data_IF_252086983215
#
_entry.id   IF_252086983215
#
_cell.length_a   1.000
_cell.length_b   1.000
_cell.length_c   1.000
_cell.angle_alpha   90.00
_cell.angle_beta   90.00
_cell.angle_gamma   90.00
#
_symmetry.space_group_name_H-M   'P 1'
#
loop_
_entity.id
_entity.type
_entity.pdbx_description
1 polymer ?
#
# COMPACT_ATOMS: atom_id res chain seq x y z
N UNK A 1 -0.55 24.17 19.59
CA UNK A 1 0.10 23.54 20.79
C UNK A 1 0.07 24.17 21.83
N UNK A 2 0.49 25.19 22.34
CA UNK A 2 0.24 25.77 23.58
C UNK A 2 -0.89 26.69 23.91
N UNK A 3 -1.27 27.07 22.67
CA UNK A 3 -2.84 28.10 22.93
C UNK A 3 -3.43 26.58 23.06
N UNK A 4 -3.70 25.60 22.36
CA UNK A 4 -4.84 25.08 22.49
C UNK A 4 -5.06 24.21 23.62
N UNK A 5 -3.26 24.00 24.10
CA UNK A 5 -3.32 23.36 25.68
C UNK A 5 -3.64 24.32 26.83
N UNK A 6 -3.50 25.39 26.98
CA UNK A 6 -3.35 26.53 27.82
C UNK A 6 -5.24 26.89 27.41
N UNK A 7 -6.15 27.05 26.75
CA UNK A 7 -7.73 27.06 26.39
C UNK A 7 -8.23 25.63 26.92
N UNK A 8 -7.49 24.57 26.96
CA UNK A 8 -7.81 23.29 27.40
C UNK A 8 -7.94 23.18 29.20
N UNK A 9 -7.18 24.07 29.76
CA UNK A 9 -6.97 23.78 31.24
C UNK A 9 -7.66 24.75 31.66
N UNK A 10 -8.12 25.87 31.08
CA UNK A 10 -8.89 27.12 31.42
C UNK A 10 -10.24 26.58 31.26
N UNK A 11 -10.90 26.36 30.56
CA UNK A 11 -12.28 25.49 30.15
C UNK A 11 -11.95 24.57 31.17
N UNK A 12 -11.31 23.28 31.32
CA UNK A 12 -11.48 22.35 32.42
C UNK A 12 -11.73 22.87 33.81
N UNK A 13 -10.87 24.09 34.22
CA UNK A 13 -10.74 25.05 35.35
C UNK A 13 -11.44 25.82 35.54
N UNK A 14 -12.52 26.38 34.55
CA UNK A 14 -13.98 26.99 34.79
C UNK A 14 -14.86 26.17 35.04
N UNK A 15 -15.08 25.26 34.27
CA UNK A 15 -16.08 24.19 34.20
C UNK A 15 -16.22 23.13 35.82
N UNK A 16 -14.91 22.89 36.36
CA UNK A 16 -14.93 22.59 37.34
C UNK A 16 -15.49 23.68 38.62
N UNK A 17 -15.00 25.40 38.63
CA UNK A 17 -15.91 26.00 39.59
C UNK A 17 -17.35 25.99 39.41
N UNK A 18 -17.83 26.24 38.27
CA UNK A 18 -19.32 26.78 38.06
C UNK A 18 -20.03 25.03 38.69
N UNK A 19 -19.42 23.96 38.58
CA UNK A 19 -20.14 22.57 38.76
C UNK A 19 -19.74 22.61 40.80
N UNK A 20 -18.99 23.51 41.42
CA UNK A 20 -18.89 23.15 42.58
C UNK A 20 -19.88 24.19 43.00
N UNK A 21 -19.79 25.47 43.03
CA UNK A 21 -20.79 26.50 43.29
C UNK A 21 -21.90 26.15 42.86
N UNK A 22 -22.52 25.29 42.18
CA UNK A 22 -24.20 25.35 41.79
C UNK A 22 -24.23 24.13 43.37
N UNK A 23 -23.30 23.11 43.16
CA UNK A 23 -23.45 21.90 44.36
C UNK A 23 -23.53 22.53 45.61
N UNK A 24 -22.43 23.49 45.77
CA UNK A 24 -22.72 23.64 47.34
C UNK A 24 -23.77 25.08 47.88
N UNK A 25 -24.30 25.79 46.59
CA UNK A 25 -25.58 26.55 46.98
C UNK A 25 -26.94 25.75 47.15
N UNK A 26 -26.72 24.71 46.31
CA UNK A 26 -27.86 23.77 46.90
C UNK A 26 -27.91 23.12 47.75
N UNK A 27 -26.97 22.58 47.70
CA UNK A 27 -27.06 21.47 49.52
C UNK A 27 -27.55 22.10 50.27
N UNK A 28 -27.96 23.27 50.88
CA UNK A 28 -28.46 23.75 51.78
C UNK A 28 -30.42 23.69 52.07
N UNK A 29 -30.43 23.12 50.28
CA UNK A 29 -32.01 23.45 50.40
C UNK A 29 -31.90 21.68 50.09
N UNK A 30 -33.16 20.60 50.33
CA UNK A 30 -33.60 19.56 50.38
C UNK A 30 -34.35 19.51 49.13
N UNK A 31 -33.65 20.32 47.88
CA UNK A 31 -34.42 20.31 46.73
C UNK A 31 -33.75 19.43 45.64
N UNK A 32 -34.23 18.61 44.95
CA UNK A 32 -33.36 17.69 43.88
C UNK A 32 -33.05 18.73 43.07
N UNK A 33 -31.40 18.52 42.44
CA UNK A 33 -30.69 19.36 41.72
C UNK A 33 -30.99 18.58 40.25
N UNK A 34 -30.82 19.24 39.48
CA UNK A 34 -31.24 18.28 38.21
C UNK A 34 -29.62 18.75 37.33
N UNK A 35 -29.32 17.56 37.39
CA UNK A 35 -27.50 17.34 36.89
C UNK A 35 -28.03 17.52 35.67
N UNK A 36 -29.03 16.78 34.61
CA UNK A 36 -29.11 15.99 33.38
C UNK A 36 -28.66 17.22 32.42
N UNK A 37 -28.70 18.63 32.50
CA UNK A 37 -28.43 19.54 31.55
C UNK A 37 -27.12 20.03 31.71
N UNK A 38 -26.39 19.51 32.97
CA UNK A 38 -25.00 19.77 32.94
C UNK A 38 -24.43 18.89 32.55
N UNK A 39 -24.54 16.81 32.47
CA UNK A 39 -23.96 16.56 31.86
C UNK A 39 -24.00 16.19 30.45
N UNK A 40 -25.15 16.84 29.90
CA UNK A 40 -25.29 17.18 28.53
C UNK A 40 -23.91 17.82 28.07
N UNK A 41 -23.72 19.15 28.34
CA UNK A 41 -22.94 19.88 28.19
C UNK A 41 -21.45 19.32 28.80
N UNK A 42 -21.27 18.73 29.65
CA UNK A 42 -19.88 18.06 30.03
C UNK A 42 -19.82 17.20 28.75
N UNK A 43 -20.93 16.30 28.22
CA UNK A 43 -20.68 15.55 27.20
C UNK A 43 -20.35 15.74 25.91
N UNK A 44 -20.65 17.22 25.64
CA UNK A 44 -21.18 17.93 24.67
C UNK A 44 -19.07 18.26 24.52
N UNK A 45 -18.88 18.77 25.58
CA UNK A 45 -17.35 19.32 25.53
C UNK A 45 -16.81 18.03 25.54
N UNK A 46 -16.56 17.16 26.35
CA UNK A 46 -15.73 15.60 25.69
C UNK A 46 -15.69 14.98 24.76
N UNK A 47 -17.00 14.96 23.77
CA UNK A 47 -16.90 14.78 22.38
C UNK A 47 -15.82 16.05 21.50
N UNK A 48 -15.78 17.83 21.79
CA UNK A 48 -14.96 18.52 21.41
C UNK A 48 -13.63 18.45 21.46
N UNK A 49 -13.30 18.15 23.04
CA UNK A 49 -12.07 17.69 23.30
C UNK A 49 -11.53 16.56 22.26
N UNK A 50 -12.28 15.39 22.32
CA UNK A 50 -11.64 14.51 21.41
C UNK A 50 -11.36 14.56 20.24
N UNK A 51 -12.28 15.79 19.53
CA UNK A 51 -11.80 16.07 18.32
C UNK A 51 -10.73 16.84 18.10
N UNK A 52 -10.61 17.96 18.95
CA UNK A 52 -9.54 18.58 19.09
C UNK A 52 -8.08 17.75 19.23
N UNK A 53 -8.25 16.57 19.94
CA UNK A 53 -6.83 16.10 20.35
C UNK A 53 -7.00 15.10 19.26
N UNK A 54 -7.98 14.63 18.50
CA UNK A 54 -8.11 13.98 17.22
C UNK A 54 -6.93 14.92 16.41
N UNK A 55 -7.46 15.83 15.65
CA UNK A 55 -6.46 17.23 15.40
C UNK A 55 -4.91 16.94 15.50
N UNK A 56 -5.15 17.20 16.68
CA UNK A 56 -3.89 17.70 17.07
C UNK A 56 -2.72 16.33 17.04
N UNK A 57 -3.14 15.28 16.85
CA UNK A 57 -2.39 14.03 16.76
C UNK A 57 -2.13 14.02 14.96
N UNK A 58 -3.29 13.84 14.30
CA UNK A 58 -2.86 14.54 12.78
C UNK A 58 -1.72 15.18 12.84
N UNK A 59 -1.71 16.51 13.42
CA UNK A 59 -0.73 17.31 13.45
C UNK A 59 0.37 16.82 13.67
N UNK A 60 0.33 16.06 14.78
CA UNK A 60 1.83 15.40 15.41
C UNK A 60 2.52 14.33 14.35
N UNK A 61 1.23 13.90 13.83
CA UNK A 61 1.74 12.60 12.49
C UNK A 61 2.43 13.31 11.37
N UNK A 62 2.15 14.66 10.88
CA UNK A 62 2.78 15.63 10.15
C UNK A 62 4.31 15.37 10.28
N UNK A 63 4.47 15.88 11.50
CA UNK A 63 5.73 16.18 12.29
C UNK A 63 6.97 15.35 11.97
N UNK A 64 5.95 14.14 11.95
CA UNK A 64 7.03 12.55 12.20
C UNK A 64 7.49 12.48 10.38
N UNK A 65 6.93 13.10 9.70
CA UNK A 65 7.05 13.06 7.80
C UNK A 65 8.83 13.30 7.64
N UNK A 66 9.32 13.96 8.33
CA UNK A 66 10.83 14.07 8.54
C UNK A 66 11.60 12.78 8.07
N UNK A 67 11.12 11.55 8.75
CA UNK A 67 11.80 10.18 8.44
C UNK A 67 11.41 9.81 7.71
N UNK A 68 12.53 9.49 6.34
CA UNK A 68 12.02 8.91 4.58
C UNK A 68 11.44 7.85 4.97
N UNK A 69 11.16 7.23 5.78
CA UNK A 69 9.98 5.57 6.38
C UNK A 69 8.71 6.43 6.42
N UNK A 70 8.55 7.14 7.10
CA UNK A 70 7.34 8.13 7.24
C UNK A 70 7.04 8.55 6.08
N UNK A 71 7.91 9.19 5.43
CA UNK A 71 7.17 10.31 4.28
C UNK A 71 6.96 9.17 2.77
N UNK A 72 7.73 8.07 2.69
CA UNK A 72 7.35 7.24 1.79
C UNK A 72 6.00 6.87 2.22
N UNK A 73 5.62 6.17 3.49
CA UNK A 73 4.08 5.98 3.89
C UNK A 73 2.92 6.86 3.57
N UNK A 74 3.59 8.55 3.86
CA UNK A 74 2.72 9.41 3.30
C UNK A 74 2.33 9.74 2.04
N UNK A 75 3.63 9.59 0.89
CA UNK A 75 3.77 9.92 -0.35
C UNK A 75 2.28 8.52 -0.99
N UNK A 76 2.21 7.02 -0.65
CA UNK A 76 1.72 6.26 -0.84
C UNK A 76 0.46 6.37 -0.31
N UNK A 77 -0.02 6.92 0.64
CA UNK A 77 -1.06 6.94 1.03
C UNK A 77 -1.91 8.05 -0.04
N UNK A 78 -0.98 9.36 -0.01
CA UNK A 78 -1.47 10.39 -1.18
C UNK A 78 -1.72 10.34 -2.10
N UNK A 79 -0.72 9.17 -3.31
CA UNK A 79 -1.26 8.68 -4.36
C UNK A 79 -2.77 7.88 -4.48
N UNK A 80 -2.24 7.19 -3.47
CA UNK A 80 -3.65 6.00 -3.56
C UNK A 80 -4.96 6.59 -3.15
N UNK A 81 -4.91 7.72 -2.24
CA UNK A 81 -6.06 8.75 -2.00
C UNK A 81 -7.10 9.05 -3.18
N UNK A 82 -6.92 9.50 -4.28
CA UNK A 82 -7.74 9.62 -5.80
C UNK A 82 -8.31 8.49 -6.33
N UNK A 83 -7.36 7.22 -6.74
CA UNK A 83 -7.68 6.04 -6.79
C UNK A 83 -8.27 5.18 -5.73
N UNK A 84 -8.80 5.25 -4.56
CA UNK A 84 -9.67 5.22 -3.24
C UNK A 84 -11.05 6.16 -3.42
N UNK A 85 -10.95 6.95 -3.43
CA UNK A 85 -12.69 8.03 -3.83
C UNK A 85 -13.09 7.59 -4.81
N UNK A 86 -12.31 7.17 -6.31
CA UNK A 86 -12.94 6.99 -7.29
C UNK A 86 -14.01 5.59 -7.01
N UNK A 87 -13.40 4.35 -6.43
CA UNK A 87 -13.53 3.38 -6.05
C UNK A 87 -14.97 3.24 -4.82
N UNK A 88 -14.16 4.34 -4.15
CA UNK A 88 -15.48 4.45 -2.57
C UNK A 88 -16.79 4.75 -3.71
N UNK A 89 -16.85 5.69 -4.77
CA UNK A 89 -18.07 6.17 -5.17
C UNK A 89 -18.85 5.27 -5.81
N UNK A 90 -17.74 4.11 -6.56
CA UNK A 90 -18.60 3.03 -7.46
C UNK A 90 -18.73 2.33 -6.61
N UNK A 91 -18.38 1.57 -5.54
CA UNK A 91 -18.59 1.01 -4.04
C UNK A 91 -19.67 1.35 -3.27
N UNK A 92 -20.27 2.50 -3.06
CA UNK A 92 -21.22 3.44 -2.65
C UNK A 92 -22.87 2.95 -4.05
N UNK A 93 -22.24 3.26 -4.49
CA UNK A 93 -23.46 2.70 -5.88
C UNK A 93 -24.08 1.49 -5.74
N UNK A 94 -22.89 0.60 -5.41
CA UNK A 94 -23.27 -0.73 -5.55
C UNK A 94 -23.77 -0.97 -4.15
N UNK A 95 -23.29 -1.05 -2.54
CA UNK A 95 -23.63 -0.52 -1.57
C UNK A 95 -25.19 -0.08 -1.15
N UNK A 96 -24.83 1.09 -1.79
CA UNK A 96 -26.66 1.48 -1.39
C UNK A 96 -27.77 0.56 -2.29
N UNK A 97 -27.43 -0.20 -3.27
CA UNK A 97 -28.23 -0.70 -4.27
C UNK A 97 -29.00 -1.83 -3.17
N UNK A 98 -27.86 -2.58 -2.84
CA UNK A 98 -28.26 -3.69 -1.79
C UNK A 98 -28.65 -3.48 -0.15
N UNK A 99 -28.38 -1.88 0.16
CA UNK A 99 -28.82 -1.68 1.19
C UNK A 99 -30.39 -1.21 0.75
N UNK A 100 -31.34 -0.92 0.03
CA UNK A 100 -32.28 -0.28 -0.34
C UNK A 100 -33.16 -1.84 -0.33
N UNK A 101 -32.54 -2.87 -1.21
CA UNK A 101 -32.60 -4.31 -1.37
C UNK A 101 -33.29 -5.02 -0.08
N UNK A 102 -32.15 -4.94 0.68
CA UNK A 102 -32.35 -5.41 2.22
C UNK A 102 -33.17 -4.88 2.63
N UNK A 103 -33.19 -3.83 2.90
CA UNK A 103 -34.52 -3.23 4.21
C UNK A 103 -35.93 -3.31 3.19
N UNK A 104 -35.74 -3.19 1.94
CA UNK A 104 -37.47 -3.59 1.23
C UNK A 104 -37.97 -4.85 1.51
N UNK A 105 -36.68 -5.61 1.53
CA UNK A 105 -36.92 -7.68 1.58
C UNK A 105 -36.85 -8.10 3.25
N UNK A 106 -36.55 -7.24 3.89
CA UNK A 106 -36.00 -8.21 5.12
C UNK A 106 -36.57 -6.94 6.47
N UNK A 107 -36.72 -5.59 6.15
CA UNK A 107 -37.90 -4.60 7.14
C UNK A 107 -38.43 -5.31 8.10
N UNK A 108 -39.65 -6.23 7.55
CA UNK A 108 -40.91 -6.57 8.56
C UNK A 108 -40.04 -8.10 9.06
N UNK A 109 -39.16 -8.69 8.91
CA UNK A 109 -38.84 -10.47 9.43
C UNK A 109 -37.55 -9.85 10.48
N UNK A 110 -36.56 -9.01 10.10
CA UNK A 110 -35.76 -8.60 10.87
C UNK A 110 -35.27 -7.58 11.21
N UNK A 111 -35.53 -7.20 12.84
CA UNK A 111 -35.08 -5.94 13.38
C UNK A 111 -33.88 -4.98 13.06
N UNK A 112 -33.04 -5.57 12.66
CA UNK A 112 -31.91 -5.19 12.21
C UNK A 112 -31.63 -4.26 10.73
N UNK A 113 -33.13 -4.47 10.19
CA UNK A 113 -33.25 -4.11 8.89
C UNK A 113 -34.36 -3.36 8.53
N UNK A 114 -34.91 -2.97 9.81
CA UNK A 114 -36.17 -1.82 10.31
C UNK A 114 -35.65 -0.16 9.80
N UNK A 115 -34.67 0.08 9.73
CA UNK A 115 -34.26 1.31 9.21
C UNK A 115 -32.99 1.37 8.70
N UNK A 116 -33.12 2.62 7.66
CA UNK A 116 -31.72 2.48 6.66
C UNK A 116 -30.23 2.26 7.76
N UNK A 117 -30.44 3.31 8.73
CA UNK A 117 -28.86 3.50 9.41
C UNK A 117 -28.74 2.05 10.11
N UNK A 118 -29.73 1.26 10.57
CA UNK A 118 -29.34 0.28 11.14
C UNK A 118 -29.21 -1.19 10.29
N UNK A 119 -29.82 -0.85 8.99
CA UNK A 119 -29.49 -1.79 8.10
C UNK A 119 -27.80 -1.49 7.43
N UNK A 120 -27.90 -0.21 7.19
CA UNK A 120 -26.65 0.40 6.73
C UNK A 120 -25.24 -0.65 7.98
N UNK A 121 -25.31 -0.50 8.89
CA UNK A 121 -24.45 -1.01 9.88
C UNK A 121 -24.26 -2.66 10.15
N UNK A 122 -25.67 -3.03 9.60
CA UNK A 122 -25.45 -4.74 9.42
C UNK A 122 -25.32 -4.76 8.38
N UNK A 123 -24.92 -4.16 7.34
CA UNK A 123 -24.21 -4.86 5.76
C UNK A 123 -22.79 -4.33 6.40
N UNK A 124 -22.68 -3.45 6.94
CA UNK A 124 -21.08 -3.15 7.27
C UNK A 124 -20.59 -4.55 7.97
N UNK A 125 -21.30 -4.70 8.96
CA UNK A 125 -20.92 -6.03 10.36
C UNK A 125 -20.61 -7.45 9.15
N UNK A 126 -21.62 -7.20 7.92
CA UNK A 126 -21.49 -8.60 7.03
C UNK A 126 -20.51 -7.75 6.17
N UNK A 127 -19.77 -7.13 5.72
CA UNK A 127 -18.63 -6.64 5.36
C UNK A 127 -17.55 -7.14 5.97
N UNK A 128 -17.20 -6.61 7.45
CA UNK A 128 -16.73 -7.28 8.33
C UNK A 128 -16.52 -8.72 8.47
N UNK A 129 -17.66 -9.23 7.93
CA UNK A 129 -17.76 -11.01 8.31
C UNK A 129 -18.05 -11.31 9.82
N UNK A 130 -18.38 -10.53 10.35
CA UNK A 130 -19.62 -10.41 11.88
C UNK A 130 -20.90 -10.73 11.80
N UNK A 131 -22.10 -11.17 11.50
CA UNK A 131 -22.79 -10.91 10.88
C UNK A 131 -23.59 -12.36 11.64
N UNK A 132 -25.00 -12.42 11.86
CA UNK A 132 -25.74 -13.15 12.09
C UNK A 132 -26.63 -14.37 10.98
N UNK A 133 -25.88 -15.08 10.15
CA UNK A 133 -26.33 -15.50 8.87
C UNK A 133 -27.58 -16.24 9.24
N UNK A 134 -27.67 -16.91 10.66
CA UNK A 134 -29.12 -17.65 11.30
C UNK A 134 -30.50 -16.65 11.02
N UNK A 135 -30.75 -15.53 11.26
CA UNK A 135 -31.46 -14.71 11.44
C UNK A 135 -31.78 -14.63 9.99
N UNK A 136 -31.30 -14.26 8.75
CA UNK A 136 -31.43 -14.43 7.08
C UNK A 136 -32.06 -15.40 6.68
N UNK A 137 -31.28 -16.84 7.21
CA UNK A 137 -31.71 -17.79 6.71
C UNK A 137 -33.28 -18.26 7.20
N UNK A 138 -33.55 -18.04 8.22
CA UNK A 138 -34.93 -18.00 9.10
C UNK A 138 -35.92 -17.42 8.30
N UNK A 139 -35.22 -15.83 7.99
CA UNK A 139 -36.28 -14.93 7.22
C UNK A 139 -36.84 -15.38 6.05
N UNK A 140 -35.97 -16.05 5.10
CA UNK A 140 -35.91 -16.59 3.70
C UNK A 140 -35.08 -17.81 3.42
N UNK A 141 -35.86 -19.02 3.00
CA UNK A 141 -34.73 -20.12 3.41
C UNK A 141 -33.25 -20.07 2.04
N UNK A 142 -34.41 -19.09 0.99
CA UNK A 142 -33.43 -19.40 -0.21
C UNK A 142 -32.82 -17.95 -0.57
N UNK A 143 -34.05 -16.45 -0.50
CA UNK A 143 -33.08 -15.33 -0.36
C UNK A 143 -32.42 -14.74 0.18
N UNK A 144 -32.68 -15.22 1.72
CA UNK A 144 -31.05 -14.33 2.55
C UNK A 144 -30.04 -15.49 2.40
N UNK A 145 -30.25 -16.84 1.91
CA UNK A 145 -28.20 -17.40 1.74
C UNK A 145 -28.03 -16.67 0.42
N UNK A 146 -28.90 -16.31 -1.01
CA UNK A 146 -28.31 -15.70 -2.01
C UNK A 146 -28.07 -14.58 -1.94
N UNK A 147 -28.79 -13.69 -1.06
CA UNK A 147 -28.48 -12.14 -1.15
C UNK A 147 -27.23 -11.92 0.01
N UNK A 148 -27.08 -13.10 0.69
CA UNK A 148 -25.79 -12.70 2.00
C UNK A 148 -24.34 -13.28 0.76
N UNK A 149 -24.90 -14.34 -0.30
CA UNK A 149 -23.67 -14.84 -0.78
C UNK A 149 -23.10 -14.00 -1.99
N UNK A 150 -23.94 -13.22 -2.60
CA UNK A 150 -23.89 -12.28 -3.52
C UNK A 150 -23.27 -11.00 -2.88
N UNK A 151 -23.71 -10.69 -1.97
CA UNK A 151 -23.57 -9.41 -1.24
C UNK A 151 -21.90 -9.32 -1.06
N UNK A 152 -21.60 -10.51 0.00
CA UNK A 152 -20.60 -10.95 0.38
C UNK A 152 -19.21 -10.94 -0.04
N UNK A 153 -19.66 -12.01 -0.73
CA UNK A 153 -18.82 -12.65 -1.83
C UNK A 153 -18.44 -11.41 -3.09
N UNK A 154 -18.82 -11.07 -3.19
CA UNK A 154 -18.71 -9.81 -4.77
C UNK A 154 -17.81 -8.51 -3.93
N UNK A 155 -18.63 -8.45 -2.83
CA UNK A 155 -17.87 -6.96 -1.89
C UNK A 155 -16.46 -7.46 -1.42
N UNK A 156 -16.29 -8.44 -0.98
CA UNK A 156 -14.55 -9.13 -0.30
C UNK A 156 -13.89 -9.71 -1.56
N UNK A 157 -14.20 -10.18 -2.37
CA UNK A 157 -13.20 -10.12 -4.01
C UNK A 157 -13.20 -8.72 -4.34
N UNK A 158 -14.08 -8.03 -4.58
CA UNK A 158 -13.93 -6.70 -4.90
C UNK A 158 -13.46 -5.62 -4.20
N UNK A 159 -13.17 -5.77 -2.70
CA UNK A 159 -12.63 -4.73 -1.79
C UNK A 159 -11.11 -5.06 -2.02
N UNK A 160 -10.78 -6.67 -1.77
CA UNK A 160 -9.48 -7.03 -1.97
C UNK A 160 -9.07 -6.55 -2.73
N UNK A 161 -9.29 -7.31 -4.15
CA UNK A 161 -8.60 -7.23 -5.55
C UNK A 161 -8.27 -5.64 -5.73
N UNK A 162 -9.48 -4.33 -5.75
CA UNK A 162 -9.32 -3.18 -5.90
C UNK A 162 -8.14 -2.59 -4.87
N UNK A 163 -8.03 -2.91 -3.21
CA UNK A 163 -7.43 -2.36 -2.00
C UNK A 163 -5.76 -2.80 -2.60
N UNK A 164 -5.26 -3.94 -2.89
CA UNK A 164 -3.65 -4.70 -3.74
C UNK A 164 -4.06 -3.74 -4.75
N UNK A 165 -4.85 -3.80 -5.84
CA UNK A 165 -4.34 -3.31 -6.85
C UNK A 165 -3.23 -1.67 -6.74
N UNK A 166 -4.37 -0.78 -6.20
CA UNK A 166 -4.44 0.36 -5.71
C UNK A 166 -3.04 0.86 -5.23
N UNK A 167 -3.05 -0.20 -4.31
CA UNK A 167 -1.44 -0.13 -2.82
C UNK A 167 0.13 -0.17 -3.97
N UNK A 168 -0.59 -1.33 -4.77
CA UNK A 168 0.81 -1.89 -5.66
C UNK A 168 1.26 -0.70 -6.36
N UNK A 169 0.30 0.00 -6.95
CA UNK A 169 0.33 0.91 -7.86
C UNK A 169 0.73 2.12 -7.38
N UNK A 170 0.44 2.65 -6.13
CA UNK A 170 0.35 4.27 -5.16
C UNK A 170 2.15 3.75 -4.62
N UNK A 171 2.36 2.52 -4.03
CA UNK A 171 3.94 2.07 -4.10
C UNK A 171 4.90 2.12 -4.90
N UNK A 172 4.40 1.91 -6.08
CA UNK A 172 5.42 2.18 -7.24
C UNK A 172 5.81 3.55 -7.50
N UNK A 173 4.62 4.39 -8.01
CA UNK A 173 4.68 5.97 -7.68
C UNK A 173 5.54 6.32 -7.10
N UNK A 174 5.16 6.10 -5.35
CA UNK A 174 5.93 7.38 -4.43
C UNK A 174 7.13 6.62 -4.52
N UNK A 175 7.97 5.31 -4.35
CA UNK A 175 8.78 5.06 -4.71
C UNK A 175 9.59 5.70 -6.06
N UNK A 176 9.52 5.69 -7.28
CA UNK A 176 9.79 6.43 -8.24
C UNK A 176 10.54 7.94 -7.74
N UNK A 177 9.14 8.49 -7.44
CA UNK A 177 9.27 9.83 -6.86
C UNK A 177 10.78 10.62 -6.16
N UNK A 178 10.54 9.11 -4.74
CA UNK A 178 11.70 9.54 -3.81
C UNK A 178 13.01 9.39 -4.35
N UNK A 179 12.90 8.33 -5.47
CA UNK A 179 14.14 8.00 -5.94
C UNK A 179 14.84 9.16 -6.74
N UNK A 180 14.01 10.12 -7.59
CA UNK A 180 13.99 11.44 -8.40
C UNK A 180 14.43 12.42 -7.49
N UNK A 181 14.18 12.70 -5.87
CA UNK A 181 14.13 13.39 -4.84
C UNK A 181 15.88 12.85 -4.49
N UNK A 182 16.36 11.86 -4.49
CA UNK A 182 17.24 11.16 -4.11
C UNK A 182 18.45 12.03 -4.76
N UNK A 183 18.18 11.39 -6.12
CA UNK A 183 18.93 12.08 -7.36
C UNK A 183 19.34 13.34 -7.52
N UNK A 184 18.66 14.35 -7.01
CA UNK A 184 18.63 15.99 -6.50
C UNK A 184 19.30 16.28 -6.21
N UNK A 185 19.07 15.79 -4.50
CA UNK A 185 19.88 15.87 -3.19
C UNK A 185 21.59 15.45 -3.64
N UNK A 186 21.85 14.24 -4.23
CA UNK A 186 22.94 13.69 -4.66
C UNK A 186 23.83 15.02 -5.14
N UNK A 187 22.95 15.80 -6.66
CA UNK A 187 23.57 16.79 -7.26
C UNK A 187 23.93 17.69 -6.34
N UNK A 188 22.95 18.26 -5.09
CA UNK A 188 23.48 18.87 -4.18
C UNK A 188 24.65 18.69 -3.51
N UNK A 189 24.56 17.13 -2.94
CA UNK A 189 26.06 16.54 -2.33
C UNK A 189 27.36 16.79 -3.44
N UNK A 190 26.68 16.74 -4.39
CA UNK A 190 28.35 16.56 -5.83
C UNK A 190 28.85 18.07 -5.43
N UNK A 191 27.66 19.10 -5.24
CA UNK A 191 28.47 20.35 -5.66
C UNK A 191 28.82 20.42 -3.93
N UNK A 192 27.93 20.31 -2.88
CA UNK A 192 28.70 20.49 -1.54
C UNK A 192 30.12 20.13 -1.68
N UNK A 193 29.96 18.46 -2.22
CA UNK A 193 31.65 17.92 -2.07
C UNK A 193 32.75 18.67 -2.45
N UNK A 194 32.19 19.45 -3.83
CA UNK A 194 33.01 20.21 -4.97
C UNK A 194 33.40 21.47 -3.79
N UNK A 195 31.98 22.12 -3.31
CA UNK A 195 32.51 23.42 -2.15
C UNK A 195 33.84 23.21 -0.91
N UNK A 196 33.33 21.78 -0.44
CA UNK A 196 33.95 21.43 0.86
C UNK A 196 35.48 20.97 0.13
N UNK A 197 35.55 20.39 -1.00
CA UNK A 197 37.13 19.81 -1.42
C UNK A 197 37.50 21.47 -2.32
N UNK A 198 37.57 22.15 -2.57
CA UNK A 198 37.48 23.78 -2.72
C UNK A 198 37.66 24.51 -1.56
N UNK A 199 37.07 24.59 0.00
CA UNK A 199 37.34 24.91 0.66
C UNK A 199 38.76 24.24 1.60
N UNK A 200 38.71 22.62 1.57
CA UNK A 200 40.10 21.88 1.89
C UNK A 200 41.00 22.43 0.78
N UNK A 201 41.36 22.62 -0.08
CA UNK A 201 42.43 23.06 -0.71
C UNK A 201 42.82 24.23 0.03
N UNK A 202 41.91 25.12 0.31
CA UNK A 202 42.41 26.86 1.06
C UNK A 202 42.52 26.43 2.25
N UNK A 203 41.98 25.69 3.07
CA UNK A 203 42.16 25.48 4.65
C UNK A 203 42.39 24.12 4.96
N UNK A 204 43.38 23.20 5.00
CA UNK A 204 43.28 21.73 5.20
C UNK A 204 42.75 21.35 6.38
N UNK A 205 42.57 22.20 7.94
CA UNK A 205 42.54 21.93 9.67
C UNK A 205 41.04 21.17 9.90
N UNK A 206 39.95 21.83 8.96
CA UNK A 206 38.91 21.70 9.74
C UNK A 206 37.66 20.01 9.65
N UNK A 207 38.23 19.12 8.53
CA UNK A 207 36.85 18.41 8.47
C UNK A 207 36.88 17.24 8.11
N UNK A 208 37.50 16.62 9.15
CA UNK A 208 37.66 15.37 9.52
C UNK A 208 36.64 14.34 10.03
N UNK A 209 35.66 15.22 10.43
CA UNK A 209 34.54 14.73 11.18
C UNK A 209 33.69 14.07 10.63
N UNK A 210 33.44 14.44 9.25
CA UNK A 210 31.77 14.43 8.77
C UNK A 210 31.77 12.73 7.65
N UNK A 211 32.37 12.12 8.13
CA UNK A 211 32.49 10.96 7.34
C UNK A 211 31.83 9.51 7.80
N UNK A 212 31.59 9.25 9.02
CA UNK A 212 31.23 8.09 9.53
C UNK A 212 29.61 8.24 9.77
N UNK A 213 28.60 8.66 9.67
CA UNK A 213 27.46 8.94 9.77
C UNK A 213 26.29 8.74 9.11
N UNK A 214 26.28 8.33 7.58
CA UNK A 214 26.19 8.72 6.61
C UNK A 214 25.47 7.04 5.94
N UNK A 215 26.07 6.30 5.96
CA UNK A 215 26.05 4.40 5.90
C UNK A 215 25.06 3.66 6.13
N UNK A 216 24.31 4.15 7.31
CA UNK A 216 23.56 3.21 8.15
C UNK A 216 21.87 3.33 7.62
N UNK A 217 21.64 4.60 6.75
CA UNK A 217 19.63 4.62 6.46
C UNK A 217 19.60 4.10 5.08
N UNK A 218 20.28 3.52 4.33
CA UNK A 218 20.27 3.20 2.92
C UNK A 218 19.15 1.51 2.99
N UNK A 219 17.93 1.81 2.92
CA UNK A 219 16.52 0.86 2.65
C UNK A 219 17.57 0.20 1.09
N UNK A 220 17.92 -1.15 1.75
CA UNK A 220 18.32 -2.03 0.59
C UNK A 220 17.08 -2.20 -0.47
N UNK A 221 17.34 -1.44 -1.71
CA UNK A 221 16.95 -1.48 -3.24
C UNK A 221 17.04 -3.08 -3.44
N UNK A 222 15.56 -3.97 -3.48
CA UNK A 222 15.40 -4.48 -4.03
C UNK A 222 14.60 -4.50 -4.96
N UNK A 223 15.40 -4.96 -6.64
CA UNK A 223 14.58 -4.16 -7.96
C UNK A 223 13.46 -5.12 -7.74
N UNK A 224 12.55 -4.82 -8.20
CA UNK A 224 11.33 -6.16 -8.61
C UNK A 224 11.99 -7.87 -8.55
N UNK A 225 12.03 -8.28 -7.78
CA UNK A 225 12.64 -9.69 -8.12
C UNK A 225 12.37 -10.60 -9.39
N UNK A 226 10.78 -10.05 -10.27
CA UNK A 226 11.13 -10.70 -11.55
C UNK A 226 11.87 -9.45 -12.45
N UNK A 227 12.26 -8.67 -12.42
CA UNK A 227 13.41 -8.08 -13.27
C UNK A 227 15.05 -8.62 -12.96
N UNK A 228 15.34 -9.10 -11.67
CA UNK A 228 16.38 -9.58 -11.08
C UNK A 228 16.37 -10.74 -12.09
N UNK A 229 15.47 -11.74 -12.03
CA UNK A 229 15.53 -13.13 -12.06
C UNK A 229 15.30 -12.92 -14.15
N UNK A 230 14.83 -11.65 -14.69
CA UNK A 230 14.29 -11.94 -16.25
C UNK A 230 16.20 -11.10 -16.66
N UNK A 231 17.03 -10.56 -15.75
CA UNK A 231 18.55 -9.82 -16.35
C UNK A 231 19.19 -11.38 -16.04
N UNK A 232 19.06 -12.05 -14.88
CA UNK A 232 19.94 -13.52 -14.70
C UNK A 232 19.71 -14.09 -15.68
N UNK A 233 18.20 -14.63 -16.04
CA UNK A 233 18.04 -15.62 -16.78
C UNK A 233 19.08 -15.13 -18.67
N UNK A 234 18.58 -13.53 -18.67
CA UNK A 234 19.20 -13.10 -20.52
C UNK A 234 20.96 -12.87 -20.04
N UNK A 235 21.24 -13.04 -18.65
CA UNK A 235 22.82 -13.25 -18.64
C UNK A 235 23.22 -14.58 -18.62
N UNK A 236 22.36 -15.54 -18.24
CA UNK A 236 22.36 -17.27 -18.42
C UNK A 236 22.37 -17.46 -19.96
N UNK A 237 21.41 -16.99 -20.94
CA UNK A 237 21.17 -17.77 -21.66
C UNK A 237 22.48 -17.23 -22.78
N UNK A 238 22.97 -15.78 -22.80
CA UNK A 238 24.19 -15.38 -23.04
C UNK A 238 25.34 -16.26 -22.67
N UNK A 239 25.27 -16.60 -21.55
CA UNK A 239 26.89 -17.67 -21.32
C UNK A 239 26.47 -18.63 -21.61
N UNK A 240 25.24 -19.46 -22.16
CA UNK A 240 25.17 -20.95 -22.43
C UNK A 240 25.66 -20.84 -23.95
N UNK A 241 24.88 -19.73 -24.53
CA UNK A 241 25.19 -19.37 -26.28
C UNK A 241 27.09 -19.23 -26.34
N UNK A 242 27.09 -18.58 -25.70
CA UNK A 242 29.09 -18.32 -25.48
C UNK A 242 29.58 -19.54 -25.83
N UNK A 243 29.29 -20.35 -24.43
CA UNK A 243 29.77 -21.92 -24.28
C UNK A 243 29.16 -22.46 -25.24
N UNK A 244 28.55 -23.18 -25.48
CA UNK A 244 28.01 -23.63 -26.95
C UNK A 244 28.76 -22.89 -28.53
N UNK A 245 29.25 -21.79 -28.00
CA UNK A 245 30.12 -21.10 -29.43
C UNK A 245 31.62 -21.63 -29.31
N UNK A 246 31.83 -21.62 -27.53
CA UNK A 246 33.08 -21.76 -27.63
C UNK A 246 33.83 -23.17 -27.68
N UNK A 247 32.67 -24.44 -27.26
CA UNK A 247 32.52 -26.13 -28.25
C UNK A 247 32.65 -26.43 -29.59
N UNK A 248 31.97 -25.36 -30.11
CA UNK A 248 31.71 -25.40 -31.60
C UNK A 248 33.25 -25.05 -31.95
N UNK A 249 33.92 -24.17 -31.79
CA UNK A 249 35.29 -23.54 -31.97
C UNK A 249 36.21 -24.91 -31.61
N UNK A 250 36.47 -24.99 -30.52
CA UNK A 250 37.25 -26.42 -30.43
C UNK A 250 37.08 -27.77 -31.15
N UNK A 251 35.27 -27.93 -31.30
CA UNK A 251 35.63 -28.87 -31.94
C UNK A 251 35.76 -29.18 -33.59
N UNK A 252 36.15 -27.64 -33.98
CA UNK A 252 36.87 -27.73 -35.34
C UNK A 252 37.94 -27.31 -35.06
N UNK A 253 38.51 -27.42 -33.87
CA UNK A 253 40.11 -26.73 -34.09
C UNK A 253 40.98 -28.16 -34.30
N UNK A 254 40.24 -29.35 -34.20
CA UNK A 254 41.01 -30.63 -34.12
C UNK A 254 40.78 -31.26 -35.74
N UNK A 255 40.37 -30.68 -36.44
CA UNK A 255 40.20 -31.35 -38.10
C UNK A 255 40.79 -30.36 -38.38
N UNK A 256 42.00 -31.45 -38.80
CA UNK A 256 43.76 -30.94 -39.39
C UNK A 256 43.06 -31.29 -40.95
N UNK A 257 43.02 -29.96 -41.93
CA UNK A 257 42.22 -29.88 -43.34
C UNK A 257 43.24 -30.91 -44.12
N UNK A 258 44.59 -31.05 -43.61
CA UNK A 258 45.62 -31.59 -44.52
C UNK A 258 45.09 -33.33 -45.15
N UNK A 259 44.88 -33.70 -43.78
CA UNK A 259 44.61 -35.51 -43.74
C UNK A 259 43.41 -36.06 -44.42
N UNK A 260 42.45 -34.95 -44.87
CA UNK A 260 41.02 -35.63 -45.60
C UNK A 260 41.26 -35.19 -47.12
N UNK A 261 42.25 -34.98 -48.07
CA UNK A 261 43.01 -35.08 -49.19
C UNK A 261 43.63 -35.64 -50.16
N UNK A 262 44.08 -37.40 -48.92
CA UNK A 262 44.63 -38.18 -49.54
C UNK A 262 43.65 -39.45 -49.26
N UNK A 263 42.27 -39.42 -49.22
CA UNK A 263 41.35 -40.71 -49.05
C UNK A 263 40.32 -40.22 -50.25
N UNK A 264 40.19 -39.42 -50.74
CA UNK A 264 38.89 -39.14 -51.86
C UNK A 264 39.04 -39.15 -53.56
N UNK A 265 40.44 -40.01 -54.09
CA UNK A 265 40.86 -39.53 -55.62
C UNK A 265 40.06 -41.24 -55.35
N UNK A 266 39.76 -42.45 -55.05
CA UNK A 266 39.04 -43.57 -55.44
C UNK A 266 38.07 -44.11 -54.82
N UNK A 267 37.10 -43.64 -55.23
CA UNK A 267 35.35 -44.02 -55.09
C UNK A 267 34.94 -42.98 -56.11
N UNK A 268 33.82 -43.77 -56.89
CA UNK A 268 33.05 -43.27 -57.74
C UNK A 268 31.39 -42.38 -57.59
N UNK A 269 31.88 -41.00 -58.26
CA UNK A 269 30.62 -40.49 -57.86
C UNK A 269 29.28 -40.28 -58.25
N UNK A 270 28.54 -41.48 -58.67
CA UNK A 270 27.27 -42.21 -58.85
C UNK A 270 26.03 -42.70 -57.80
N UNK A 271 26.99 -43.40 -56.40
CA UNK A 271 25.93 -43.56 -55.87
C UNK A 271 25.49 -42.14 -54.87
N UNK A 272 25.67 -41.29 -54.66
CA UNK A 272 25.24 -40.44 -53.72
C UNK A 272 24.36 -39.77 -54.08
N UNK A 273 24.45 -39.64 -55.83
CA UNK A 273 23.37 -38.49 -56.35
C UNK A 273 22.02 -39.17 -56.19
N UNK A 274 21.96 -40.82 -55.89
CA UNK A 274 20.79 -41.66 -55.97
C UNK A 274 20.42 -41.21 -54.68
N UNK A 275 20.91 -41.44 -53.43
CA UNK A 275 20.35 -40.97 -52.48
C UNK A 275 19.52 -39.62 -52.04
N UNK A 276 20.49 -38.72 -52.60
CA UNK A 276 20.09 -37.50 -52.27
C UNK A 276 18.99 -36.80 -53.48
N UNK A 277 18.08 -37.89 -53.97
CA UNK A 277 16.89 -37.46 -55.00
C UNK A 277 15.74 -38.61 -54.81
N UNK A 278 16.04 -39.76 -53.56
CA UNK A 278 15.54 -40.35 -52.65
C UNK A 278 14.55 -39.65 -51.37
N UNK A 279 15.69 -38.54 -50.75
CA UNK A 279 14.91 -37.90 -50.03
C UNK A 279 13.92 -36.49 -50.37
N UNK A 280 13.95 -36.13 -51.19
CA UNK A 280 13.10 -34.68 -51.76
C UNK A 280 11.52 -35.66 -51.81
N UNK A 281 11.52 -36.79 -51.79
CA UNK A 281 9.85 -37.77 -51.84
C UNK A 281 9.17 -37.34 -51.29
N UNK A 282 9.51 -37.49 -49.97
CA UNK A 282 8.17 -37.36 -48.98
C UNK A 282 8.48 -36.52 -47.40
#
# INVERSE_FOLDING_TARGET
>A
MSITASGIYGVRYIHSHIILDKITQDVDKETFVNFQYLILWNDIFRFLMSFILFFATIKFTRLLRFNRRIRLLSMTLSYAAKPVVLFSVMFSIYFLGFLFLANLWFEQTVYAYSNIPLAAGEMFSMLLNRFDFTQLQEADKLLGPLFFSAFTGVCTIALLNMFIVILDESIKRARAELERTKNEFEVVDYMKKQLVGYIHSVMPVFLERSKTEEEEDELVYIPHPEQILEKRIDQLTLHVSNIELEFYEDENKNVDVDDLEAELDDVEMDDVMLDLMSIKSY
#
